data_IF_348053030244
#
_entry.id   IF_348053030244
#
_cell.length_a   1.000
_cell.length_b   1.000
_cell.length_c   1.000
_cell.angle_alpha   90.00
_cell.angle_beta   90.00
_cell.angle_gamma   90.00
#
_symmetry.space_group_name_H-M   'P 1'
#
loop_
_entity.id
_entity.type
_entity.pdbx_description
1 polymer ?
#
# COMPACT_ATOMS: atom_id res chain seq x y z
N UNK A 1 25.71 10.25 2.70
CA UNK A 1 24.32 11.37 2.49
C UNK A 1 22.94 11.02 2.18
N UNK A 2 22.35 10.74 2.98
CA UNK A 2 20.94 10.02 3.08
C UNK A 2 20.43 11.26 2.25
N UNK A 3 19.13 10.02 1.47
CA UNK A 3 18.39 10.70 0.56
C UNK A 3 17.79 10.99 1.87
N UNK A 4 16.90 12.27 1.40
CA UNK A 4 16.01 13.11 2.21
C UNK A 4 14.35 13.07 1.60
N UNK A 5 13.61 12.10 1.52
CA UNK A 5 11.92 11.56 0.98
C UNK A 5 11.80 12.80 1.34
N UNK A 6 10.88 13.74 -0.08
CA UNK A 6 9.92 14.71 0.74
C UNK A 6 8.87 13.85 0.81
N UNK A 7 7.96 14.23 1.50
CA UNK A 7 6.54 14.01 1.60
C UNK A 7 5.52 15.21 1.94
N UNK A 8 4.26 15.02 0.74
CA UNK A 8 3.08 16.40 0.86
C UNK A 8 2.17 15.77 0.87
N UNK A 9 0.69 16.12 1.25
CA UNK A 9 -0.31 15.29 0.81
C UNK A 9 -1.36 16.60 1.56
N UNK A 10 -2.70 16.71 0.44
CA UNK A 10 -3.80 17.80 0.80
C UNK A 10 -4.70 16.85 0.40
N UNK A 11 -5.89 16.61 1.22
CA UNK A 11 -7.07 16.36 1.35
C UNK A 11 -7.85 17.83 1.09
N UNK A 12 -8.69 17.58 -0.56
CA UNK A 12 -9.31 18.24 -0.45
C UNK A 12 -11.11 18.34 0.21
N UNK A 13 -11.52 19.60 -0.11
CA UNK A 13 -12.97 20.33 0.57
C UNK A 13 -13.77 19.59 0.06
N UNK A 14 -13.90 18.96 -1.28
CA UNK A 14 -14.84 18.03 -2.12
C UNK A 14 -14.79 16.45 -1.27
N UNK A 15 -13.18 16.20 -1.00
CA UNK A 15 -13.59 14.83 -0.65
C UNK A 15 -15.06 14.58 -0.10
N UNK A 16 -15.03 12.93 -0.19
CA UNK A 16 -16.51 12.60 0.98
C UNK A 16 -15.62 12.31 1.95
N UNK A 17 -16.36 12.43 3.29
CA UNK A 17 -16.11 12.26 4.44
C UNK A 17 -16.17 10.78 4.83
N UNK A 18 -15.07 10.30 5.59
CA UNK A 18 -13.76 10.54 6.36
C UNK A 18 -12.79 10.30 5.39
N UNK A 19 -11.86 11.71 5.00
CA UNK A 19 -10.79 11.74 4.21
C UNK A 19 -9.73 12.68 4.70
N UNK A 20 -8.53 11.97 4.79
CA UNK A 20 -7.10 12.51 5.70
C UNK A 20 -5.95 11.69 5.00
N UNK A 21 -5.24 12.07 5.84
CA UNK A 21 -4.00 11.17 5.22
C UNK A 21 -3.12 11.52 6.60
N UNK A 22 -2.15 10.55 6.63
CA UNK A 22 -0.74 10.77 7.83
C UNK A 22 0.63 10.52 6.95
N UNK A 23 1.27 11.43 7.48
CA UNK A 23 2.54 11.34 6.71
C UNK A 23 3.40 11.01 7.74
N UNK A 24 4.71 9.91 7.52
CA UNK A 24 5.77 9.29 8.43
C UNK A 24 6.97 9.58 7.55
N UNK A 25 7.97 8.82 8.01
CA UNK A 25 9.48 9.01 7.78
C UNK A 25 9.56 8.15 6.06
N UNK A 26 9.16 9.59 5.12
CA UNK A 26 9.53 9.38 3.69
C UNK A 26 8.29 8.54 3.20
N UNK A 27 6.79 8.49 3.58
CA UNK A 27 5.87 7.93 2.97
C UNK A 27 4.31 8.85 3.44
N UNK A 28 3.13 8.78 3.39
CA UNK A 28 2.00 9.05 3.14
C UNK A 28 0.92 7.88 2.90
N UNK A 29 0.13 7.54 4.30
CA UNK A 29 -0.54 7.10 4.15
C UNK A 29 -2.38 7.85 4.02
N UNK A 30 -3.11 7.45 3.05
CA UNK A 30 -4.24 8.48 2.63
C UNK A 30 -5.31 7.79 2.35
N UNK A 31 -6.84 8.29 2.11
CA UNK A 31 -7.64 8.12 2.16
C UNK A 31 -9.41 8.98 1.77
N UNK A 32 -10.31 8.61 0.85
CA UNK A 32 -11.34 9.16 0.64
C UNK A 32 -12.61 7.90 1.51
N UNK A 33 -13.80 8.69 1.48
CA UNK A 33 -14.85 7.50 1.91
C UNK A 33 -14.50 6.91 3.01
N UNK A 34 -13.35 7.08 3.66
CA UNK A 34 -12.96 5.91 4.77
C UNK A 34 -13.63 5.99 6.08
N UNK A 35 -14.05 4.74 6.63
CA UNK A 35 -14.44 4.37 7.64
C UNK A 35 -14.25 5.11 9.12
N UNK A 36 -13.58 5.75 9.31
CA UNK A 36 -12.47 6.94 10.03
C UNK A 36 -11.38 6.35 10.04
N UNK A 37 -10.94 8.03 10.50
CA UNK A 37 -9.86 8.17 10.68
C UNK A 37 -8.63 7.20 11.00
N UNK A 38 -8.68 6.10 12.01
CA UNK A 38 -8.02 5.11 12.36
C UNK A 38 -7.73 4.08 11.13
N UNK A 39 -8.60 4.18 10.15
CA UNK A 39 -7.83 3.47 8.80
C UNK A 39 -6.36 3.65 8.11
N UNK A 40 -6.05 5.24 8.23
CA UNK A 40 -4.92 5.74 7.63
C UNK A 40 -4.00 5.81 8.86
N UNK A 41 -4.10 5.76 10.52
CA UNK A 41 -3.67 5.56 11.62
C UNK A 41 -2.92 4.33 11.46
N UNK A 42 -3.68 3.26 11.21
CA UNK A 42 -3.82 1.98 11.63
C UNK A 42 -2.39 1.58 10.45
N UNK A 43 -2.68 2.16 9.33
CA UNK A 43 -1.59 1.58 8.21
C UNK A 43 0.00 2.36 8.18
N UNK A 44 -0.14 3.47 8.49
CA UNK A 44 0.64 4.05 9.06
C UNK A 44 1.79 3.69 10.58
N UNK A 45 0.73 3.35 11.27
CA UNK A 45 1.22 2.37 12.21
C UNK A 45 2.16 1.19 12.27
N UNK A 46 1.58 0.53 11.02
CA UNK A 46 1.93 -1.10 10.56
C UNK A 46 3.00 -0.98 9.78
N UNK A 47 3.21 0.45 8.78
CA UNK A 47 4.30 0.41 8.31
C UNK A 47 5.88 0.79 9.01
N UNK A 48 5.16 2.00 9.74
CA UNK A 48 6.78 1.75 11.00
C UNK A 48 6.78 0.83 12.14
N UNK A 49 6.03 0.42 12.07
CA UNK A 49 6.49 -1.04 13.23
C UNK A 49 7.44 -1.77 12.66
N UNK A 50 8.57 -2.68 12.93
CA UNK A 50 9.49 -3.70 13.01
C UNK A 50 8.82 -4.78 12.28
N UNK A 51 9.37 -4.77 10.58
CA UNK A 51 8.67 -4.91 9.61
C UNK A 51 9.38 -6.39 9.14
N UNK A 52 9.39 -7.09 7.94
CA UNK A 52 10.19 -7.98 7.53
C UNK A 52 11.31 -7.03 6.65
N UNK A 53 12.47 -7.61 6.14
CA UNK A 53 13.54 -7.04 5.51
C UNK A 53 13.16 -6.09 4.31
N UNK A 54 11.68 -7.01 3.70
CA UNK A 54 10.91 -6.89 2.26
C UNK A 54 9.96 -5.78 2.43
N UNK A 55 10.48 -4.51 1.68
CA UNK A 55 9.42 -3.08 1.73
C UNK A 55 8.05 -3.69 0.57
N UNK A 56 8.05 -4.43 0.40
CA UNK A 56 6.75 -4.97 -0.78
C UNK A 56 5.88 -5.53 0.12
N UNK A 57 6.31 -6.51 1.14
CA UNK A 57 5.30 -6.77 2.21
C UNK A 57 4.97 -6.14 3.38
N UNK A 58 5.81 -5.32 3.92
CA UNK A 58 5.76 -3.67 4.87
C UNK A 58 4.17 -2.88 4.26
N UNK A 59 4.34 -2.58 2.90
CA UNK A 59 3.11 -2.02 2.17
C UNK A 59 1.65 -3.03 2.09
N UNK A 60 1.70 -4.34 2.10
CA UNK A 60 0.81 -5.24 1.75
C UNK A 60 0.10 -5.11 2.71
N UNK A 61 1.10 -5.14 3.94
CA UNK A 61 0.95 -5.49 5.46
C UNK A 61 0.15 -4.29 5.99
N UNK A 62 0.21 -3.07 5.65
CA UNK A 62 -0.42 -2.18 6.07
C UNK A 62 -1.45 -1.38 5.01
N UNK A 63 -1.64 -1.99 3.81
CA UNK A 63 -2.37 -2.15 3.07
C UNK A 63 -3.65 -2.85 3.83
N UNK A 64 -3.26 -4.31 4.28
CA UNK A 64 -4.05 -5.20 5.42
C UNK A 64 -4.82 -4.42 6.15
N UNK A 65 -3.73 -3.85 7.04
CA UNK A 65 -4.56 -3.45 8.52
C UNK A 65 -5.05 -2.53 8.70
N UNK A 66 -5.13 -1.55 7.04
CA UNK A 66 -6.37 -0.32 7.22
C UNK A 66 -7.26 -0.39 6.98
N UNK A 67 -7.43 -2.03 5.44
CA UNK A 67 -8.50 -2.62 5.66
C UNK A 67 -9.20 -3.10 7.03
N UNK A 68 -8.32 -4.05 8.03
CA UNK A 68 -9.03 -4.64 9.20
C UNK A 68 -9.92 -3.21 9.79
N UNK A 69 -9.60 -2.17 9.80
CA UNK A 69 -9.28 -0.83 10.74
C UNK A 69 -10.76 -0.49 10.31
N UNK A 70 -11.48 -0.88 9.10
CA UNK A 70 -12.91 -0.66 8.32
C UNK A 70 -12.82 -0.33 7.00
N UNK A 71 -11.44 -0.01 6.34
CA UNK A 71 -10.81 0.35 4.95
C UNK A 71 -12.19 1.50 4.09
N UNK A 72 -12.24 1.70 3.50
CA UNK A 72 -13.82 2.38 2.16
C UNK A 72 -14.47 1.92 2.95
N UNK A 73 -15.91 2.62 3.29
CA UNK A 73 -16.89 2.29 3.26
C UNK A 73 -18.17 1.67 2.64
N UNK A 74 -17.64 1.84 1.02
CA UNK A 74 -18.35 0.78 -0.01
C UNK A 74 -17.56 -0.49 0.08
N UNK A 75 -16.84 -1.01 0.60
CA UNK A 75 -16.43 -2.31 0.73
C UNK A 75 -15.18 -2.44 -0.44
N UNK A 76 -14.82 -3.19 -0.78
CA UNK A 76 -13.37 -3.62 -1.61
C UNK A 76 -13.56 -3.98 -2.76
N UNK A 77 -13.19 -3.75 -4.07
CA UNK A 77 -13.37 -4.57 -5.47
C UNK A 77 -11.81 -4.76 -5.80
N UNK A 78 -10.98 -4.04 -5.69
CA UNK A 78 -9.71 -3.96 -6.01
C UNK A 78 -8.68 -3.58 -5.45
N UNK A 79 -7.05 -4.26 -5.64
CA UNK A 79 -6.19 -3.87 -5.32
C UNK A 79 -5.02 -3.86 -5.75
N UNK A 80 -3.75 -3.37 -5.41
CA UNK A 80 -2.77 -3.22 -6.09
C UNK A 80 -1.65 -2.76 -5.80
N UNK A 81 -0.08 -3.48 -6.15
CA UNK A 81 0.58 -3.09 -5.50
C UNK A 81 2.06 -3.07 -6.63
N UNK A 82 2.51 -1.94 -6.09
CA UNK A 82 3.34 -1.18 -7.53
C UNK A 82 5.07 -0.71 -6.38
N UNK A 83 5.66 -1.62 -6.40
CA UNK A 83 7.33 -1.41 -6.23
C UNK A 83 7.99 -1.28 -7.34
N UNK A 84 9.37 0.07 -7.46
CA UNK A 84 10.21 0.43 -8.71
C UNK A 84 11.43 0.24 -7.69
N UNK A 85 12.49 -0.21 -8.39
CA UNK A 85 14.07 0.20 -8.26
C UNK A 85 14.76 -0.16 -9.22
N UNK A 86 15.69 1.27 -9.51
CA UNK A 86 16.30 1.04 -10.83
C UNK A 86 16.82 -0.55 -10.84
N UNK A 87 16.27 -0.71 -12.39
CA UNK A 87 16.83 -2.50 -12.88
C UNK A 87 16.23 -3.43 -11.80
N UNK A 88 15.57 -3.11 -10.95
CA UNK A 88 15.03 -4.41 -10.23
C UNK A 88 13.81 -4.95 -10.92
N UNK A 89 13.19 -5.54 -12.01
CA UNK A 89 12.74 -6.01 -12.69
C UNK A 89 13.33 -7.22 -13.18
N UNK A 90 12.68 -8.15 -13.10
CA UNK A 90 13.10 -9.48 -13.68
C UNK A 90 14.01 -9.65 -14.62
N UNK A 91 15.48 -9.58 -14.64
CA UNK A 91 16.30 -10.05 -15.64
C UNK A 91 17.01 -8.89 -16.19
N UNK A 92 16.62 -7.57 -15.20
CA UNK A 92 17.34 -5.85 -15.06
C UNK A 92 16.60 -5.46 -16.30
N UNK A 93 15.46 -6.11 -16.51
CA UNK A 93 14.67 -5.01 -18.08
C UNK A 93 13.85 -4.22 -17.92
N UNK A 94 13.87 -3.70 -16.26
CA UNK A 94 12.69 -3.17 -16.10
C UNK A 94 12.64 -2.59 -14.84
N UNK A 95 12.33 -1.09 -14.38
CA UNK A 95 12.41 -0.43 -12.62
C UNK A 95 11.16 -1.00 -12.09
N UNK A 96 10.49 -2.04 -12.37
CA UNK A 96 9.61 -2.74 -11.77
C UNK A 96 9.93 -3.97 -11.08
N UNK A 97 9.82 -3.78 -9.49
CA UNK A 97 10.16 -4.91 -8.85
C UNK A 97 9.23 -5.73 -8.49
N UNK A 98 7.69 -5.35 -8.24
CA UNK A 98 6.51 -5.78 -8.12
C UNK A 98 5.53 -4.86 -9.22
N UNK A 99 4.56 -4.97 -9.28
CA UNK A 99 3.85 -4.65 -10.73
C UNK A 99 2.40 -5.81 -10.51
N UNK A 100 1.71 -5.98 -9.57
CA UNK A 100 0.57 -6.87 -9.12
C UNK A 100 -0.84 -5.72 -9.03
N UNK A 101 -1.67 -6.63 -9.72
CA UNK A 101 -3.39 -5.72 -9.63
C UNK A 101 -4.35 -6.97 -9.64
N UNK A 102 -4.97 -6.63 -9.07
CA UNK A 102 -6.45 -7.69 -8.88
C UNK A 102 -7.76 -6.39 -9.21
N UNK A 103 -8.13 -6.31 -10.47
CA UNK A 103 -8.63 -5.20 -10.46
C UNK A 103 -10.30 -5.47 -11.00
N UNK A 104 -10.59 -6.75 -10.46
CA UNK A 104 -12.26 -7.28 -9.47
C UNK A 104 -12.03 -8.07 -9.25
N UNK A 105 -12.26 -8.43 -7.95
CA UNK A 105 -12.30 -9.72 -7.24
C UNK A 105 -13.33 -8.64 -5.77
N UNK A 106 -14.20 -10.45 -4.73
CA UNK A 106 -14.81 -9.61 -3.64
C UNK A 106 -14.10 -9.52 -2.02
N UNK A 107 -12.65 -10.17 -2.62
CA UNK A 107 -11.52 -10.12 -1.56
C UNK A 107 -10.01 -9.80 -1.95
N UNK A 108 -10.11 -8.76 -2.98
CA UNK A 108 -9.08 -8.37 -3.75
C UNK A 108 -7.58 -8.28 -3.28
N UNK A 109 -7.55 -7.94 -1.82
CA UNK A 109 -6.07 -7.93 -0.77
C UNK A 109 -5.79 -9.59 -0.51
N UNK A 110 -6.62 -10.27 -0.51
CA UNK A 110 -6.13 -11.49 0.02
C UNK A 110 -5.63 -12.02 -1.31
N UNK A 111 -6.75 -12.00 -2.59
CA UNK A 111 -5.83 -12.38 -3.91
C UNK A 111 -4.77 -11.79 -4.24
N UNK A 112 -4.31 -10.42 -3.84
CA UNK A 112 -3.07 -9.78 -3.77
C UNK A 112 -2.19 -10.22 -2.65
N UNK A 113 -2.03 -10.93 -1.76
CA UNK A 113 -1.63 -11.67 -1.24
C UNK A 113 -1.14 -12.93 -2.10
N UNK A 114 -1.97 -13.60 -2.01
CA UNK A 114 -1.76 -14.47 -2.68
C UNK A 114 -1.18 -14.66 -4.40
N UNK A 115 -1.12 -13.46 -5.19
CA UNK A 115 -0.43 -13.38 -6.17
C UNK A 115 0.97 -12.88 -5.89
N UNK A 116 1.51 -12.10 -4.76
CA UNK A 116 2.33 -11.74 -4.58
C UNK A 116 3.54 -12.90 -3.67
N UNK A 117 2.68 -13.57 -3.26
CA UNK A 117 3.85 -15.25 -3.10
C UNK A 117 3.94 -15.97 -4.31
N UNK A 118 3.56 -15.42 -4.93
CA UNK A 118 3.71 -16.31 -6.53
C UNK A 118 4.80 -15.58 -6.91
N UNK A 119 4.42 -14.47 -6.87
CA UNK A 119 5.75 -13.71 -7.77
C UNK A 119 7.12 -13.54 -7.17
N UNK A 120 7.12 -14.05 -5.65
CA UNK A 120 8.64 -14.61 -5.07
C UNK A 120 9.11 -15.48 -4.88
N UNK A 121 8.03 -16.54 -5.82
CA UNK A 121 8.25 -17.97 -6.23
C UNK A 121 8.55 -18.21 -7.63
N UNK A 122 8.14 -17.19 -8.54
CA UNK A 122 8.53 -17.39 -9.54
C UNK A 122 9.95 -16.10 -10.39
N UNK A 123 10.16 -14.98 -9.55
CA UNK A 123 11.06 -14.15 -9.48
C UNK A 123 11.91 -14.35 -8.23
N UNK A 124 12.65 -15.02 -8.29
CA UNK A 124 13.71 -15.36 -7.05
C UNK A 124 14.65 -14.53 -6.95
#
# INVERSE_FOLDING_TARGET
MGVVYNRQAFTGEECQEWAGHVTGGGYVCLGNILAGEEVVAVMAETFEAPGEEDFAANLLAALTAGQDAGGDRRGMQSAALLVAREGGGCGGTSDFLVDLRVDDHADPIEELKRLYLLHGRLNP
#
